data_IF_799668077814
#
_entry.id   IF_799668077814
#
_cell.length_a   1.000
_cell.length_b   1.000
_cell.length_c   1.000
_cell.angle_alpha   90.00
_cell.angle_beta   90.00
_cell.angle_gamma   90.00
#
_symmetry.space_group_name_H-M   'P 1'
#
loop_
_entity.id
_entity.type
_entity.pdbx_description
1 polymer ?
#
# COMPACT_ATOMS: atom_id res chain seq x y z
N UNK A 1 4.94 -9.94 -1.27
CA UNK A 1 3.98 -8.62 -1.07
C UNK A 1 4.11 -8.98 0.80
N UNK A 2 4.22 -7.83 1.43
CA UNK A 2 3.93 -7.56 3.07
C UNK A 2 2.74 -6.40 3.17
N UNK A 3 2.01 -6.90 4.00
CA UNK A 3 0.82 -6.34 4.36
C UNK A 3 0.62 -5.99 5.68
N UNK A 4 0.67 -4.70 6.62
CA UNK A 4 0.67 -4.17 7.83
C UNK A 4 -0.56 -3.32 7.77
N UNK A 5 -1.63 -3.67 9.26
CA UNK A 5 -2.32 -3.01 9.72
C UNK A 5 -2.25 -1.95 11.38
N UNK A 6 -2.68 -1.05 11.11
CA UNK A 6 -2.81 0.16 11.71
C UNK A 6 -3.80 0.87 12.05
N UNK A 7 -3.92 0.47 13.39
CA UNK A 7 -5.45 1.03 14.25
C UNK A 7 -5.21 2.65 14.14
N UNK A 8 -4.19 2.83 14.09
CA UNK A 8 -4.30 4.97 14.43
C UNK A 8 -4.11 5.61 13.36
N UNK A 9 -3.20 6.74 13.00
CA UNK A 9 -3.14 7.51 12.09
C UNK A 9 -1.66 6.77 11.23
N UNK A 10 -1.37 6.90 9.85
CA UNK A 10 0.05 6.78 9.40
C UNK A 10 0.91 7.29 10.27
N UNK A 11 2.01 6.99 10.53
CA UNK A 11 3.29 7.97 10.84
C UNK A 11 4.51 7.45 9.79
N UNK A 12 5.39 8.11 10.35
CA UNK A 12 6.82 8.25 9.51
C UNK A 12 7.38 7.00 9.80
N UNK A 13 7.35 6.37 11.15
CA UNK A 13 8.10 5.29 11.56
C UNK A 13 7.20 4.17 11.31
N UNK A 14 5.64 4.62 10.67
CA UNK A 14 5.36 2.79 10.11
C UNK A 14 5.75 2.70 8.58
N UNK A 15 6.22 3.75 8.01
CA UNK A 15 6.53 3.64 6.52
C UNK A 15 7.79 3.39 6.35
N UNK A 16 9.01 3.62 7.58
CA UNK A 16 9.87 3.93 7.49
C UNK A 16 10.45 1.92 7.74
N UNK A 17 9.31 1.59 8.51
CA UNK A 17 9.77 0.19 8.88
C UNK A 17 8.86 -0.44 8.04
N UNK A 18 7.85 -0.03 7.19
CA UNK A 18 7.78 -0.83 6.01
C UNK A 18 8.76 -0.73 4.62
N UNK A 19 9.41 0.08 5.10
CA UNK A 19 10.71 0.39 3.92
C UNK A 19 11.91 -0.46 4.41
N UNK A 20 12.03 -0.60 5.33
CA UNK A 20 13.30 -1.73 5.61
C UNK A 20 12.80 -3.41 5.37
N UNK A 21 11.59 -3.55 5.96
CA UNK A 21 10.55 -4.76 5.90
C UNK A 21 10.95 -5.44 4.07
N UNK A 22 10.31 -4.41 2.84
CA UNK A 22 10.38 -4.24 1.77
C UNK A 22 11.47 -4.74 0.92
N UNK A 23 13.06 -4.04 1.84
CA UNK A 23 14.09 -3.78 0.97
C UNK A 23 14.98 -5.17 1.73
N UNK A 24 14.82 -5.62 2.75
CA UNK A 24 14.91 -6.86 3.56
C UNK A 24 14.78 -8.21 2.40
N UNK A 25 13.44 -8.27 2.05
CA UNK A 25 12.77 -9.28 1.52
C UNK A 25 13.19 -8.96 -0.09
N UNK A 26 13.22 -8.12 -0.74
CA UNK A 26 14.56 -7.73 -2.11
C UNK A 26 15.61 -8.38 -2.21
N UNK A 27 16.37 -7.97 -1.17
CA UNK A 27 17.99 -8.08 -1.09
C UNK A 27 17.88 -9.52 -0.69
N UNK A 28 17.60 -10.53 0.48
CA UNK A 28 17.58 -11.20 0.92
C UNK A 28 17.15 -12.33 0.85
N UNK A 29 15.28 -12.54 0.28
CA UNK A 29 14.78 -13.68 0.11
C UNK A 29 13.92 -13.89 -1.28
N UNK A 30 13.84 -12.55 -1.71
CA UNK A 30 13.38 -12.72 -3.04
C UNK A 30 13.80 -13.07 -4.16
N UNK A 31 13.54 -14.89 -4.77
CA UNK A 31 14.03 -15.26 -5.75
C UNK A 31 13.81 -14.50 -7.68
N UNK A 32 15.32 -14.86 -7.92
CA UNK A 32 15.61 -14.25 -9.54
C UNK A 32 14.30 -14.26 -10.74
N UNK A 33 13.48 -14.69 -10.40
CA UNK A 33 11.90 -15.27 -10.92
C UNK A 33 10.72 -14.55 -10.37
N UNK A 34 11.08 -13.87 -9.23
CA UNK A 34 10.01 -12.71 -8.33
C UNK A 34 9.55 -11.90 -8.69
N UNK A 35 8.65 -11.27 -8.24
CA UNK A 35 8.37 -9.67 -9.00
C UNK A 35 8.90 -8.96 -7.28
N UNK A 36 9.17 -7.30 -7.45
CA UNK A 36 9.87 -6.80 -6.76
C UNK A 36 8.71 -6.52 -5.65
N UNK A 37 9.19 -6.91 -4.26
CA UNK A 37 8.15 -6.89 -2.88
C UNK A 37 7.33 -5.45 -3.12
N UNK A 38 6.01 -5.73 -3.06
CA UNK A 38 4.82 -5.07 -2.57
C UNK A 38 4.77 -4.55 -0.93
N UNK A 39 4.88 -3.46 -0.63
CA UNK A 39 4.67 -3.27 1.30
C UNK A 39 3.09 -2.68 0.71
N UNK A 40 2.44 -2.81 1.50
CA UNK A 40 1.29 -2.19 1.58
C UNK A 40 0.57 -2.03 3.18
N UNK A 41 0.06 -0.63 3.29
CA UNK A 41 -0.25 0.09 4.98
C UNK A 41 -1.49 0.26 4.71
N UNK A 42 -2.22 -0.64 5.13
CA UNK A 42 -3.65 -0.43 5.78
C UNK A 42 -4.13 0.44 7.23
N UNK A 43 -4.44 1.68 7.01
CA UNK A 43 -4.84 2.78 8.37
C UNK A 43 -6.05 3.24 8.69
N UNK A 44 -6.14 3.43 9.85
CA UNK A 44 -7.43 4.19 10.02
C UNK A 44 -7.57 5.97 9.26
N UNK A 45 -6.48 6.45 8.77
CA UNK A 45 -6.20 7.58 8.32
C UNK A 45 -5.21 7.88 7.76
N UNK A 46 -4.99 8.45 6.70
CA UNK A 46 -3.75 8.61 5.48
C UNK A 46 -3.53 9.96 5.49
N UNK A 47 -2.57 10.78 6.03
CA UNK A 47 -1.65 12.12 5.16
C UNK A 47 -0.81 11.63 4.32
N UNK A 48 -1.16 12.49 3.00
CA UNK A 48 -0.59 12.05 1.74
C UNK A 48 0.59 13.07 2.43
N UNK A 49 1.16 13.57 2.70
CA UNK A 49 2.43 14.99 2.83
C UNK A 49 3.30 13.92 4.30
N UNK A 50 2.51 12.53 4.68
CA UNK A 50 3.29 12.02 5.37
C UNK A 50 4.46 11.06 4.64
N UNK A 51 3.42 10.41 3.41
CA UNK A 51 3.98 9.63 2.16
C UNK A 51 4.67 10.38 1.55
N UNK A 52 4.90 11.26 1.50
CA UNK A 52 5.68 12.24 0.59
C UNK A 52 7.21 12.53 0.95
N UNK A 53 6.88 12.74 2.36
CA UNK A 53 8.20 12.98 2.93
C UNK A 53 8.88 12.28 3.45
N UNK A 54 8.49 10.84 3.93
CA UNK A 54 9.07 9.55 4.17
C UNK A 54 10.06 9.12 3.28
N UNK A 55 9.17 9.03 2.14
CA UNK A 55 9.51 7.55 1.05
C UNK A 55 10.19 8.44 0.03
N UNK A 56 11.08 7.46 -0.44
CA UNK A 56 11.76 8.03 -1.93
C UNK A 56 11.04 8.38 -2.97
N UNK A 57 10.92 9.83 -3.65
CA UNK A 57 10.74 10.61 -4.82
C UNK A 57 9.96 9.09 -5.88
N UNK A 58 10.75 8.52 -5.69
CA UNK A 58 10.66 7.45 -6.98
C UNK A 58 10.23 6.37 -6.49
N UNK A 59 9.38 6.01 -5.08
CA UNK A 59 9.04 4.74 -4.14
C UNK A 59 7.91 4.47 -5.41
N UNK A 60 7.85 3.17 -5.72
CA UNK A 60 7.32 2.48 -6.98
C UNK A 60 6.53 1.23 -5.27
N UNK A 61 7.14 1.01 -4.82
CA UNK A 61 6.71 -0.52 -3.71
C UNK A 61 6.33 -0.26 -2.50
N UNK A 62 5.71 0.82 -2.36
CA UNK A 62 5.15 1.25 -0.81
C UNK A 62 4.31 1.93 -1.00
N UNK A 63 2.66 1.48 -0.77
CA UNK A 63 1.24 2.01 -0.54
C UNK A 63 0.86 2.31 0.67
N UNK A 64 0.23 3.09 0.96
CA UNK A 64 -0.31 3.35 2.11
C UNK A 64 -1.94 3.20 1.96
N UNK A 65 -3.10 2.86 2.26
CA UNK A 65 -4.61 3.14 2.20
C UNK A 65 -5.06 3.19 3.22
N UNK A 66 -6.35 3.96 3.46
CA UNK A 66 -7.73 4.06 4.70
C UNK A 66 -8.46 2.56 4.48
N UNK A 67 -8.28 2.00 5.41
CA UNK A 67 -9.19 -0.04 5.27
C UNK A 67 -10.46 1.00 5.62
N UNK A 68 -11.65 -0.02 4.98
CA UNK A 68 -13.42 0.57 5.58
C UNK A 68 -13.17 -0.96 6.42
N UNK A 69 -14.36 0.06 7.37
CA UNK A 69 -14.69 -0.55 9.05
C UNK A 69 -15.97 -1.74 8.41
N UNK A 70 -16.44 -1.98 7.47
CA UNK A 70 -17.29 -2.57 6.88
C UNK A 70 -16.87 -3.26 5.68
N UNK A 71 -17.44 -4.33 5.36
CA UNK A 71 -17.89 -4.93 3.89
C UNK A 71 -18.67 -4.25 2.89
N UNK A 72 -18.24 -3.61 1.80
CA UNK A 72 -19.04 -3.08 1.34
C UNK A 72 -20.27 -3.93 0.81
N UNK A 73 -21.35 -3.67 0.21
CA UNK A 73 -22.54 -4.73 -0.50
C UNK A 73 -21.65 -5.33 -1.71
N UNK A 74 -22.14 -6.18 -1.97
CA UNK A 74 -21.96 -6.78 -3.73
C UNK A 74 -21.93 -6.04 -4.55
N UNK A 75 -23.67 -5.17 -4.70
CA UNK A 75 -23.30 -4.18 -5.64
C UNK A 75 -22.26 -2.85 -5.57
N UNK A 76 -22.47 -2.66 -4.00
CA UNK A 76 -21.09 -1.48 -3.65
C UNK A 76 -19.20 -2.08 -4.13
N UNK A 77 -19.27 -3.00 -4.06
CA UNK A 77 -17.85 -3.56 -4.62
C UNK A 77 -17.93 -3.99 -6.15
N UNK A 78 -18.78 -4.53 -6.77
CA UNK A 78 -18.49 -4.04 -8.45
C UNK A 78 -18.54 -3.04 -8.97
N UNK A 79 -19.49 -2.23 -7.83
CA UNK A 79 -19.34 -0.69 -9.03
C UNK A 79 -18.02 -0.03 -8.70
N UNK A 80 -17.13 -0.23 -7.30
CA UNK A 80 -16.03 0.11 -7.47
C UNK A 80 -14.75 -0.76 -8.24
N UNK A 81 -14.84 -1.82 -7.58
CA UNK A 81 -14.21 -2.51 -9.05
C UNK A 81 -14.15 -2.24 -10.49
N UNK A 82 -15.44 -1.60 -10.82
CA UNK A 82 -15.72 -1.08 -12.18
C UNK A 82 -15.12 0.00 -12.77
N UNK A 83 -15.39 0.87 -11.67
CA UNK A 83 -14.84 2.13 -11.55
C UNK A 83 -13.24 2.35 -11.61
N UNK A 84 -13.00 1.38 -11.01
CA UNK A 84 -11.12 1.32 -11.11
C UNK A 84 -10.63 0.45 -12.46
N UNK A 85 -11.34 -0.21 -12.76
CA UNK A 85 -10.82 -1.03 -14.04
C UNK A 85 -11.07 -0.08 -15.35
N UNK A 86 -12.21 1.11 -15.60
CA UNK A 86 -12.52 1.81 -16.32
C UNK A 86 -10.81 2.99 -16.30
N UNK A 87 -10.60 3.37 -14.85
CA UNK A 87 -9.54 4.00 -15.15
C UNK A 87 -8.18 3.74 -15.44
N UNK A 88 -8.18 2.51 -15.04
CA UNK A 88 -7.06 1.56 -15.60
C UNK A 88 -6.99 1.76 -17.07
N UNK A 89 -8.01 1.30 -17.60
CA UNK A 89 -7.79 1.49 -19.11
C UNK A 89 -7.60 2.52 -20.17
N UNK A 90 -7.70 3.88 -19.20
CA UNK A 90 -8.00 5.02 -19.88
C UNK A 90 -6.35 5.70 -19.46
N UNK A 91 -5.25 4.75 -19.21
CA UNK A 91 -3.69 5.44 -18.79
C UNK A 91 -3.12 4.54 -19.78
#
# INVERSE_FOLDING_TARGET
>A
MLIDLKIGKLTHRDLGQMQMYVNFYDRDVMNDDENPTIGIILCRDKKETIARYTLPEDNTQIFASKYKLYLPTEDELIREVDYVAKRLEGV
#
